data_IF_516190724060
#
_entry.id   IF_516190724060
#
_cell.length_a   1.000
_cell.length_b   1.000
_cell.length_c   1.000
_cell.angle_alpha   90.00
_cell.angle_beta   90.00
_cell.angle_gamma   90.00
#
_symmetry.space_group_name_H-M   'P 1'
#
loop_
_entity.id
_entity.type
_entity.pdbx_description
1 polymer ?
#
# COMPACT_ATOMS: atom_id res chain seq x y z
N UNK A 1 -26.56 31.49 -18.01
CA UNK A 1 -26.84 29.83 -17.25
C UNK A 1 -26.37 29.52 -16.48
N UNK A 2 -27.29 29.83 -14.84
CA UNK A 2 -26.55 29.50 -13.80
C UNK A 2 -26.19 28.67 -13.00
N UNK A 3 -25.15 28.34 -12.31
CA UNK A 3 -24.55 27.29 -11.64
C UNK A 3 -25.91 27.27 -10.06
N UNK A 4 -26.29 26.50 -10.09
CA UNK A 4 -26.70 25.68 -9.02
C UNK A 4 -26.06 25.58 -7.79
N UNK A 5 -25.41 26.19 -6.88
CA UNK A 5 -25.20 25.94 -5.49
C UNK A 5 -25.58 24.51 -4.59
N UNK A 6 -25.24 23.36 -5.30
CA UNK A 6 -25.50 22.32 -4.62
C UNK A 6 -25.35 22.54 -2.41
N UNK A 7 -26.18 22.95 -1.72
CA UNK A 7 -25.59 23.08 -0.70
C UNK A 7 -24.80 22.18 0.04
N UNK A 8 -23.81 22.06 0.81
CA UNK A 8 -22.67 22.05 1.51
C UNK A 8 -24.24 21.44 3.05
N UNK A 9 -25.09 19.95 2.79
CA UNK A 9 -25.52 19.47 4.14
C UNK A 9 -23.76 18.78 5.51
N UNK A 10 -23.87 19.59 6.22
CA UNK A 10 -23.07 19.32 7.28
C UNK A 10 -23.21 17.65 7.66
N UNK A 11 -22.24 16.83 7.11
CA UNK A 11 -22.31 16.04 7.92
C UNK A 11 -22.59 15.55 9.27
N UNK A 12 -23.70 14.99 9.41
CA UNK A 12 -23.99 14.40 11.07
C UNK A 12 -22.78 13.52 11.90
N UNK A 13 -22.70 13.58 13.08
CA UNK A 13 -21.08 13.01 14.01
C UNK A 13 -21.83 11.48 13.71
N UNK A 14 -20.88 10.62 13.40
CA UNK A 14 -21.42 9.08 13.70
C UNK A 14 -21.16 8.59 14.52
N UNK A 15 -21.67 8.70 15.66
CA UNK A 15 -21.91 8.56 16.93
C UNK A 15 -22.57 7.39 17.34
N UNK A 16 -23.10 6.83 16.21
CA UNK A 16 -23.98 5.47 16.91
C UNK A 16 -23.37 3.81 16.57
N UNK A 17 -23.51 2.99 17.08
CA UNK A 17 -23.34 1.33 16.75
C UNK A 17 -23.91 1.80 15.24
N UNK A 18 -23.89 1.81 14.25
CA UNK A 18 -24.13 1.68 12.74
C UNK A 18 -24.90 0.12 13.02
N UNK A 19 -25.58 -0.35 13.71
CA UNK A 19 -26.83 -1.46 13.02
C UNK A 19 -26.78 -1.38 11.63
N UNK A 20 -25.90 -2.45 10.90
CA UNK A 20 -25.89 -3.30 9.97
C UNK A 20 -27.15 -3.04 9.31
N UNK A 21 -28.18 -3.03 9.99
CA UNK A 21 -29.54 -3.04 8.91
C UNK A 21 -30.44 -1.95 9.45
N UNK A 22 -30.64 -0.77 9.48
CA UNK A 22 -32.65 -0.17 9.57
C UNK A 22 -32.58 0.43 7.97
N UNK A 23 -31.96 1.16 7.51
CA UNK A 23 -32.21 1.20 5.99
C UNK A 23 -31.43 0.67 5.00
N UNK A 24 -30.57 0.07 5.10
CA UNK A 24 -29.98 -0.85 3.61
C UNK A 24 -29.26 -0.37 3.35
N UNK A 25 -28.95 0.81 2.79
CA UNK A 25 -28.23 1.76 2.21
C UNK A 25 -26.73 2.03 2.74
N UNK A 26 -25.84 1.73 2.17
CA UNK A 26 -23.85 1.51 2.43
C UNK A 26 -23.92 3.15 1.91
N UNK A 27 -23.64 3.97 2.89
CA UNK A 27 -23.49 5.75 2.78
C UNK A 27 -22.11 5.78 1.89
N UNK A 28 -22.08 6.79 0.99
CA UNK A 28 -21.79 7.25 -0.75
C UNK A 28 -21.63 8.67 0.25
N UNK A 29 -20.21 8.93 -0.12
CA UNK A 29 -19.40 10.44 -0.07
C UNK A 29 -18.73 10.80 -1.43
N UNK A 30 -19.25 11.71 -2.28
CA UNK A 30 -18.36 12.77 -2.98
C UNK A 30 -17.24 13.11 -2.44
N UNK A 31 -15.93 14.01 -3.33
CA UNK A 31 -15.03 14.16 -2.94
C UNK A 31 -14.93 15.19 -2.29
N UNK A 32 -14.29 14.58 -0.99
CA UNK A 32 -14.31 16.08 0.38
C UNK A 32 -15.39 15.99 0.61
N UNK A 33 -16.17 15.07 0.82
CA UNK A 33 -18.09 14.98 1.51
C UNK A 33 -17.69 14.74 2.53
N UNK A 34 -16.81 13.74 2.57
CA UNK A 34 -16.47 12.87 4.02
C UNK A 34 -16.03 13.45 5.26
N UNK A 35 -16.66 12.92 6.04
CA UNK A 35 -16.00 13.81 7.75
C UNK A 35 -15.07 13.57 8.03
N UNK A 36 -14.12 15.09 8.65
CA UNK A 36 -12.78 14.98 8.94
C UNK A 36 -11.99 15.44 7.24
N UNK A 37 -12.47 14.87 5.81
CA UNK A 37 -11.45 15.10 4.93
C UNK A 37 -10.36 15.84 4.30
N UNK A 38 -10.75 16.88 4.81
CA UNK A 38 -10.06 18.27 4.69
C UNK A 38 -8.85 18.10 5.85
N UNK A 39 -9.06 17.78 6.92
CA UNK A 39 -7.92 17.65 7.43
C UNK A 39 -7.48 16.48 7.46
N UNK A 40 -7.89 15.10 6.84
CA UNK A 40 -6.89 13.96 6.22
C UNK A 40 -6.45 13.97 5.43
N UNK A 41 -6.66 14.77 4.15
CA UNK A 41 -6.23 15.50 3.37
C UNK A 41 -4.78 16.19 3.30
N UNK A 42 -4.73 16.73 4.27
CA UNK A 42 -3.72 18.23 4.24
C UNK A 42 -2.94 17.20 4.96
N UNK A 43 -3.21 16.27 6.32
CA UNK A 43 -2.11 15.47 7.15
C UNK A 43 -1.67 14.16 5.91
N UNK A 44 -2.54 13.80 5.47
CA UNK A 44 -2.15 12.49 4.04
C UNK A 44 -0.63 12.95 3.19
N UNK A 45 -0.78 14.60 3.02
CA UNK A 45 0.04 15.39 2.45
C UNK A 45 1.34 16.54 3.37
N UNK A 46 1.27 16.14 4.47
CA UNK A 46 2.53 16.57 5.68
C UNK A 46 2.54 18.10 5.77
N UNK A 47 1.04 18.58 5.38
CA UNK A 47 0.79 20.14 5.42
C UNK A 47 -0.04 20.38 6.81
N UNK A 48 -0.73 19.13 7.28
CA UNK A 48 -0.98 19.41 9.08
C UNK A 48 -1.27 18.18 9.10
N UNK A 49 -1.56 18.46 11.04
CA UNK A 49 -1.89 17.00 12.10
C UNK A 49 -2.59 16.24 11.61
N UNK A 50 -2.51 14.68 11.96
CA UNK A 50 -3.35 14.09 11.61
C UNK A 50 -4.68 13.98 12.72
N UNK A 51 -5.46 14.32 11.91
CA UNK A 51 -7.14 14.01 13.08
C UNK A 51 -7.34 13.03 14.04
N UNK A 52 -8.14 13.09 15.21
CA UNK A 52 -7.89 11.64 15.76
C UNK A 52 -9.29 11.35 14.79
N UNK A 53 -10.25 12.03 14.50
CA UNK A 53 -11.66 11.40 14.32
C UNK A 53 -11.98 11.34 12.49
N UNK A 54 -12.79 10.94 11.93
CA UNK A 54 -13.04 10.79 10.39
C UNK A 54 -13.22 9.62 9.53
N UNK A 55 -13.54 9.94 8.54
CA UNK A 55 -13.21 8.89 7.24
C UNK A 55 -11.97 9.02 6.42
N UNK A 56 -11.16 7.71 6.28
CA UNK A 56 -10.14 7.80 5.32
C UNK A 56 -9.94 6.75 4.49
N UNK A 57 -9.20 6.77 3.70
CA UNK A 57 -8.90 5.87 2.44
C UNK A 57 -8.09 5.23 3.11
N UNK A 58 -7.96 3.84 2.59
CA UNK A 58 -6.88 3.06 2.81
C UNK A 58 -5.34 3.47 2.80
N UNK A 59 -5.34 4.83 1.40
CA UNK A 59 -4.05 5.21 0.82
C UNK A 59 -3.93 6.63 1.77
N UNK A 60 -4.85 7.38 2.13
CA UNK A 60 -4.75 8.10 3.30
C UNK A 60 -4.21 7.74 4.53
N UNK A 61 -4.72 6.72 5.03
CA UNK A 61 -4.03 5.75 6.08
C UNK A 61 -3.05 5.59 6.29
N UNK A 62 -2.57 4.70 4.51
CA UNK A 62 -0.96 4.66 4.68
C UNK A 62 -0.18 5.66 4.68
N UNK A 63 -0.25 6.98 4.23
CA UNK A 63 0.36 8.10 4.23
C UNK A 63 0.74 8.42 5.95
N UNK A 64 -0.52 8.32 6.41
CA UNK A 64 -0.53 8.56 8.39
C UNK A 64 0.35 7.19 9.03
N UNK A 65 1.05 6.65 8.25
CA UNK A 65 1.09 5.50 9.34
C UNK A 65 0.61 4.32 9.56
N UNK A 66 -0.66 4.46 9.15
CA UNK A 66 -1.73 3.73 9.66
C UNK A 66 -2.42 2.96 8.86
N UNK A 67 -2.68 1.89 9.79
CA UNK A 67 -3.64 0.52 8.91
C UNK A 67 -5.32 0.75 9.29
N UNK A 68 -6.43 0.07 8.64
CA UNK A 68 -7.68 -0.05 9.20
C UNK A 68 -8.01 -0.76 10.15
N UNK A 69 -7.02 -1.49 10.91
CA UNK A 69 -7.12 -2.15 12.40
C UNK A 69 -8.09 -3.68 12.06
N UNK A 70 -8.45 -3.84 10.97
CA UNK A 70 -9.17 -5.53 10.75
C UNK A 70 -10.38 -4.96 10.72
N UNK A 71 -11.27 -3.88 10.44
CA UNK A 71 -12.64 -3.91 10.86
C UNK A 71 -12.88 -3.44 9.21
N UNK A 72 -14.28 -3.97 8.77
CA UNK A 72 -15.00 -3.72 7.61
C UNK A 72 -14.72 -2.10 6.94
N UNK A 73 -15.32 -1.57 5.65
CA UNK A 73 -15.68 -0.71 5.26
C UNK A 73 -16.66 0.01 5.76
N UNK A 74 -16.67 1.46 6.35
CA UNK A 74 -18.15 1.73 6.70
C UNK A 74 -18.58 2.94 5.86
N UNK A 75 -18.05 3.25 4.79
CA UNK A 75 -18.60 3.93 3.71
C UNK A 75 -18.08 3.78 2.40
N UNK A 76 -18.71 4.41 1.48
CA UNK A 76 -18.05 3.92 -0.09
C UNK A 76 -17.42 5.91 -0.62
N UNK A 77 -16.42 6.42 -0.71
CA UNK A 77 -15.94 7.70 -1.86
C UNK A 77 -16.16 7.45 -3.16
N UNK A 78 -17.32 8.42 -3.56
CA UNK A 78 -17.58 8.63 -5.46
C UNK A 78 -16.27 9.47 -5.72
N UNK A 79 -15.37 9.21 -6.73
CA UNK A 79 -14.31 9.63 -7.39
C UNK A 79 -14.51 10.22 -8.88
N UNK A 80 -14.31 11.35 -9.18
CA UNK A 80 -14.13 11.21 -10.59
C UNK A 80 -15.74 11.64 -11.54
N UNK A 81 -16.69 11.92 -11.06
CA UNK A 81 -18.07 12.03 -11.16
C UNK A 81 -18.69 10.72 -11.02
N UNK A 82 -18.33 9.65 -10.57
CA UNK A 82 -18.86 8.70 -10.01
C UNK A 82 -17.82 7.03 -11.08
N UNK A 83 -17.16 7.34 -11.93
CA UNK A 83 -16.28 6.66 -12.86
C UNK A 83 -15.44 5.80 -11.65
N UNK A 84 -14.92 6.35 -10.59
CA UNK A 84 -14.14 5.77 -9.89
C UNK A 84 -14.76 5.27 -8.17
N UNK A 85 -14.37 4.55 -7.62
CA UNK A 85 -14.78 4.73 -6.30
C UNK A 85 -13.52 4.03 -5.19
N UNK A 86 -13.53 4.65 -3.85
CA UNK A 86 -12.74 4.07 -2.80
C UNK A 86 -13.75 3.63 -1.58
N UNK A 87 -13.13 2.29 -0.62
CA UNK A 87 -13.34 2.05 0.59
C UNK A 87 -12.91 3.39 1.52
N UNK A 88 -13.62 3.67 2.40
CA UNK A 88 -13.45 4.54 3.81
C UNK A 88 -13.80 3.62 4.77
N UNK A 89 -12.47 4.43 5.71
CA UNK A 89 -12.77 3.46 7.05
C UNK A 89 -12.67 4.56 8.20
N UNK A 90 -12.42 4.06 9.45
CA UNK A 90 -12.49 5.16 10.60
C UNK A 90 -11.74 5.23 11.41
N UNK A 91 -10.87 6.49 11.66
CA UNK A 91 -9.78 6.91 12.04
C UNK A 91 -9.20 6.43 12.95
N UNK A 92 -10.55 6.12 14.09
CA UNK A 92 -10.47 6.45 15.52
C UNK A 92 -10.37 4.56 15.67
N UNK A 93 -10.76 3.60 15.15
CA UNK A 93 -10.29 2.26 14.66
C UNK A 93 -9.17 1.73 14.10
N UNK A 94 -7.93 2.88 13.24
CA UNK A 94 -6.93 2.15 12.79
C UNK A 94 -5.91 2.27 13.58
N UNK A 95 -4.83 1.38 13.52
CA UNK A 95 -3.88 0.55 13.62
C UNK A 95 -3.04 1.32 13.84
N UNK A 96 -1.71 1.66 14.02
CA UNK A 96 -0.24 1.44 13.66
C UNK A 96 -0.38 0.38 12.74
N UNK A 97 0.25 1.29 11.63
CA UNK A 97 1.17 -0.10 10.29
C UNK A 97 2.35 -0.84 10.99
N UNK A 98 1.65 -2.24 11.17
CA UNK A 98 3.00 -3.12 11.52
C UNK A 98 4.08 -2.74 10.90
N UNK A 99 5.24 -2.75 11.65
CA UNK A 99 6.66 -2.83 11.12
C UNK A 99 7.27 -4.20 10.92
N UNK A 100 7.79 -4.51 10.06
CA UNK A 100 8.30 -6.00 9.70
C UNK A 100 9.87 -5.96 10.84
N UNK A 101 9.43 -7.21 11.60
CA UNK A 101 11.02 -7.60 12.72
C UNK A 101 12.11 -7.49 11.83
N UNK A 102 13.54 -7.44 12.27
CA UNK A 102 14.47 -8.20 11.45
C UNK A 102 14.74 -9.17 11.14
N UNK A 103 14.31 -10.67 11.94
CA UNK A 103 14.02 -11.52 11.40
C UNK A 103 13.06 -11.74 10.56
N UNK A 104 11.86 -11.16 9.85
CA UNK A 104 10.98 -11.25 9.39
C UNK A 104 11.57 -10.31 7.39
N UNK A 105 12.05 -9.50 7.72
CA UNK A 105 13.02 -8.58 6.74
C UNK A 105 14.22 -9.74 6.19
N UNK A 106 14.97 -10.04 7.06
CA UNK A 106 16.30 -11.20 6.52
C UNK A 106 15.16 -12.75 6.02
N UNK A 107 14.15 -13.15 6.44
CA UNK A 107 13.40 -14.28 5.56
C UNK A 107 12.86 -13.73 4.40
N UNK A 108 12.50 -12.41 4.51
CA UNK A 108 11.96 -12.04 3.03
C UNK A 108 13.08 -11.47 1.96
N UNK A 109 14.42 -11.12 2.48
CA UNK A 109 15.86 -10.62 1.57
C UNK A 109 16.31 -12.87 1.32
N UNK A 110 16.16 -13.40 2.13
CA UNK A 110 16.29 -15.08 1.89
C UNK A 110 15.46 -15.14 0.83
N UNK A 111 14.51 -15.23 0.99
CA UNK A 111 13.03 -15.60 -0.20
C UNK A 111 13.27 -14.33 -1.70
N UNK A 112 13.77 -13.68 -1.77
CA UNK A 112 14.57 -12.89 -2.48
C UNK A 112 15.61 -13.54 -3.49
N UNK A 113 16.24 -13.90 -2.51
CA UNK A 113 17.61 -14.59 -2.68
C UNK A 113 17.60 -15.84 -3.61
N UNK A 114 16.77 -16.21 -3.23
CA UNK A 114 16.44 -18.10 -3.75
C UNK A 114 15.88 -17.60 -5.15
N UNK A 115 14.94 -16.32 -5.44
CA UNK A 115 13.98 -16.31 -6.43
C UNK A 115 15.19 -15.64 -7.89
N UNK A 116 16.38 -14.41 -7.11
CA UNK A 116 17.59 -14.05 -8.17
C UNK A 116 18.64 -14.79 -8.00
N UNK A 117 18.80 -16.18 -7.17
CA UNK A 117 20.12 -16.75 -7.46
C UNK A 117 19.59 -17.97 -8.82
N UNK A 118 20.75 -17.57 -9.66
CA UNK A 118 20.86 -18.57 -10.57
C UNK A 118 21.03 -20.07 -10.27
N UNK A 119 20.14 -21.41 -10.30
CA UNK A 119 20.73 -22.41 -9.87
C UNK A 119 21.93 -23.15 -10.12
N UNK A 120 22.91 -22.62 -11.66
CA UNK A 120 23.42 -23.07 -12.23
C UNK A 120 25.22 -22.66 -12.16
N UNK A 121 24.84 -21.02 -11.98
CA UNK A 121 26.20 -20.08 -11.58
C UNK A 121 26.44 -19.63 -10.72
N UNK A 122 24.98 -19.92 -9.82
CA UNK A 122 24.52 -19.10 -7.89
C UNK A 122 25.06 -17.66 -8.24
N UNK A 123 25.24 -17.29 -9.63
CA UNK A 123 25.04 -15.62 -9.50
C UNK A 123 24.11 -14.84 -8.82
N UNK A 124 23.68 -14.21 -8.33
CA UNK A 124 22.58 -13.40 -7.65
C UNK A 124 22.04 -12.52 -8.28
N UNK A 125 21.04 -12.14 -9.56
CA UNK A 125 20.91 -11.22 -9.67
C UNK A 125 20.15 -10.00 -9.02
N UNK A 126 20.13 -8.41 -9.65
CA UNK A 126 19.36 -7.20 -9.14
C UNK A 126 17.87 -7.41 -8.97
N UNK A 127 16.99 -8.70 -10.14
CA UNK A 127 15.77 -9.16 -10.64
C UNK A 127 15.56 -10.37 -10.24
N UNK A 128 14.05 -10.71 -10.61
CA UNK A 128 13.81 -11.72 -10.06
C UNK A 128 14.28 -12.92 -11.90
N UNK A 129 14.21 -13.85 -11.31
CA UNK A 129 14.69 -15.14 -12.39
C UNK A 129 13.85 -15.70 -13.38
N UNK A 130 13.42 -15.34 -14.35
CA UNK A 130 12.34 -16.30 -15.12
C UNK A 130 11.96 -17.67 -14.40
N UNK A 131 10.42 -17.27 -13.89
CA UNK A 131 9.60 -18.80 -13.16
C UNK A 131 9.71 -19.98 -13.98
N UNK A 132 9.87 -19.66 -15.25
CA UNK A 132 10.42 -20.96 -16.09
C UNK A 132 11.44 -21.65 -16.67
N UNK A 133 12.44 -20.91 -16.30
CA UNK A 133 13.75 -21.23 -16.29
C UNK A 133 14.27 -21.39 -15.14
N UNK A 134 14.26 -20.81 -14.33
CA UNK A 134 14.98 -21.20 -12.64
C UNK A 134 16.62 -20.68 -13.08
N UNK A 135 16.89 -20.48 -14.00
CA UNK A 135 18.23 -20.13 -14.70
C UNK A 135 18.49 -19.01 -15.44
N UNK A 136 20.14 -18.32 -14.89
CA UNK A 136 19.96 -16.82 -15.75
C UNK A 136 19.53 -17.17 -17.80
N UNK A 137 18.97 -16.16 -18.23
CA UNK A 137 19.28 -16.31 -20.06
C UNK A 137 21.31 -17.21 -20.42
N UNK A 138 22.02 -16.43 -19.82
CA UNK A 138 23.32 -17.06 -20.25
C UNK A 138 23.50 -18.56 -19.93
N UNK A 139 23.07 -18.82 -18.80
CA UNK A 139 22.77 -20.73 -18.53
C UNK A 139 22.11 -21.34 -19.66
N UNK A 140 21.21 -20.75 -20.07
CA UNK A 140 19.67 -21.27 -20.67
C UNK A 140 20.09 -20.94 -22.03
N UNK A 141 20.38 -19.96 -22.92
CA UNK A 141 20.55 -19.84 -24.46
C UNK A 141 22.25 -19.63 -24.56
N UNK A 142 23.06 -18.65 -23.71
CA UNK A 142 24.61 -18.41 -24.28
C UNK A 142 24.72 -17.12 -24.11
N UNK A 143 23.09 -16.53 -23.72
CA UNK A 143 22.96 -14.56 -23.88
C UNK A 143 23.89 -14.61 -22.84
N UNK A 144 24.87 -13.38 -23.50
CA UNK A 144 26.00 -12.53 -21.85
C UNK A 144 24.77 -11.73 -21.20
N UNK A 145 25.00 -12.00 -19.83
CA UNK A 145 24.13 -11.32 -18.81
C UNK A 145 25.43 -10.05 -18.66
N UNK A 146 24.46 -8.73 -18.54
CA UNK A 146 25.64 -7.81 -18.55
C UNK A 146 26.04 -7.57 -16.92
N UNK A 147 26.93 -7.36 -16.68
CA UNK A 147 27.67 -7.30 -15.28
C UNK A 147 27.13 -6.22 -14.24
N UNK A 148 26.33 -5.25 -14.40
CA UNK A 148 25.39 -4.93 -13.85
C UNK A 148 24.31 -5.44 -13.36
N UNK A 149 23.89 -6.62 -14.56
CA UNK A 149 22.18 -6.92 -13.80
C UNK A 149 22.71 -8.06 -12.43
N UNK A 150 23.98 -8.48 -12.28
CA UNK A 150 24.28 -9.01 -10.74
C UNK A 150 25.12 -8.70 -9.80
N UNK A 151 24.90 -8.87 -9.10
CA UNK A 151 25.85 -8.83 -7.81
C UNK A 151 27.00 -9.85 -8.12
N UNK A 152 28.31 -9.29 -8.24
CA UNK A 152 29.88 -9.46 -8.71
C UNK A 152 29.61 -10.87 -7.53
N UNK A 153 30.10 -12.36 -7.88
CA UNK A 153 30.72 -13.20 -6.51
C UNK A 153 31.81 -12.31 -6.13
N UNK A 154 31.85 -12.59 -4.85
CA UNK A 154 33.06 -11.81 -3.52
C UNK A 154 34.29 -12.23 -4.75
N UNK A 155 34.83 -11.91 -4.96
CA UNK A 155 36.66 -11.82 -5.48
C UNK A 155 37.38 -13.32 -4.30
N UNK A 156 37.54 -14.37 -4.90
CA UNK A 156 38.78 -15.12 -3.98
C UNK A 156 39.49 -14.22 -3.16
N UNK A 157 39.39 -14.11 -1.89
CA UNK A 157 40.86 -13.20 -1.18
C UNK A 157 42.07 -14.25 -1.27
N UNK A 158 42.93 -14.07 -1.75
CA UNK A 158 44.38 -14.55 -2.27
C UNK A 158 45.56 -14.91 -1.22
N UNK A 159 44.62 -14.81 0.13
CA UNK A 159 45.18 -14.76 1.35
C UNK A 159 45.23 -16.13 2.46
N UNK A 160 45.23 -16.76 2.10
CA UNK A 160 45.14 -18.26 2.86
C UNK A 160 46.32 -19.03 1.86
N UNK A 161 47.43 -19.21 2.10
CA UNK A 161 48.57 -19.82 2.08
C UNK A 161 49.27 -19.98 3.56
#
# INVERSE_FOLDING_TARGET
>A
MSRAADGARAGQPVDSVTDIYDDGTFPEFGNNQAPGAAAIRAAARGTGPAPAEGLATRRQLRALNLSPGGHEPVARLRCRGGRRWAWLYRLDLARPKRIPTLAQELALDRAMAARQTCTQCGRRYHHVLPTSLKTCLECHDGTPADPASYIAPPAKCPLAA
#
